data_IF_202535596833
#
_entry.id   IF_202535596833
#
_cell.length_a   1.000
_cell.length_b   1.000
_cell.length_c   1.000
_cell.angle_alpha   90.00
_cell.angle_beta   90.00
_cell.angle_gamma   90.00
#
_symmetry.space_group_name_H-M   'P 1'
#
loop_
_entity.id
_entity.type
_entity.pdbx_description
1 polymer ?
#
# COMPACT_ATOMS: atom_id res chain seq x y z
N UNK A 1 1.45 8.53 18.30
CA UNK A 1 1.51 7.92 17.09
C UNK A 1 2.91 8.05 16.62
N UNK A 2 3.78 6.40 16.20
CA UNK A 2 4.60 6.51 15.66
C UNK A 2 4.72 7.23 14.60
N UNK A 3 6.06 7.96 14.26
CA UNK A 3 6.36 8.74 13.18
C UNK A 3 7.46 7.74 12.37
N UNK A 4 7.35 7.49 11.12
CA UNK A 4 7.82 6.74 10.70
C UNK A 4 9.04 7.49 9.58
N UNK A 5 10.27 7.28 9.81
CA UNK A 5 11.34 7.77 8.06
C UNK A 5 10.79 7.53 7.07
N UNK A 6 10.40 8.57 6.13
CA UNK A 6 9.74 8.26 4.90
C UNK A 6 10.59 7.82 3.88
N UNK A 7 12.37 8.12 4.05
CA UNK A 7 13.47 7.70 3.29
C UNK A 7 13.56 6.36 3.47
N UNK A 8 13.06 5.58 4.46
CA UNK A 8 13.42 4.58 5.13
C UNK A 8 12.24 3.40 5.21
N UNK A 9 12.26 3.24 3.79
CA UNK A 9 10.48 1.98 3.72
C UNK A 9 10.63 0.92 3.43
N UNK A 10 11.71 0.37 3.37
CA UNK A 10 12.01 -1.07 3.62
C UNK A 10 12.22 -1.54 4.86
N UNK A 11 12.62 -0.63 5.58
CA UNK A 11 13.32 -0.65 7.38
C UNK A 11 11.54 -0.81 8.44
N UNK A 12 11.09 0.29 7.61
CA UNK A 12 9.48 0.40 8.04
C UNK A 12 8.90 -0.68 7.85
N UNK A 13 9.08 -1.20 6.14
CA UNK A 13 8.03 -2.57 5.81
C UNK A 13 8.33 -4.01 6.73
N UNK A 14 9.77 -3.90 7.12
CA UNK A 14 9.90 -4.72 7.74
C UNK A 14 9.25 -4.84 9.14
N UNK A 15 9.46 -3.57 10.02
CA UNK A 15 8.88 -3.66 11.21
C UNK A 15 7.19 -4.00 11.64
N UNK A 16 6.28 -3.17 10.20
CA UNK A 16 5.22 -3.92 10.22
C UNK A 16 4.71 -5.05 9.64
N UNK A 17 5.79 -5.66 9.34
CA UNK A 17 5.58 -6.77 9.15
C UNK A 17 5.96 -7.74 10.88
N UNK A 18 6.78 -7.76 11.08
CA UNK A 18 7.23 -8.05 12.75
C UNK A 18 5.97 -8.15 13.63
N UNK A 19 5.13 -6.67 13.32
CA UNK A 19 3.71 -6.74 14.38
C UNK A 19 2.90 -7.18 13.59
N UNK A 20 2.06 -8.14 14.48
CA UNK A 20 0.65 -8.90 13.99
C UNK A 20 -0.64 -7.69 14.22
N UNK A 21 -1.47 -7.92 13.70
CA UNK A 21 -2.83 -7.02 13.45
C UNK A 21 -3.02 -6.29 12.09
N UNK A 22 -3.94 -5.15 12.49
CA UNK A 22 -4.34 -4.37 11.35
C UNK A 22 -3.38 -2.88 11.78
N UNK A 23 -3.18 -2.82 10.27
CA UNK A 23 -2.10 -1.23 10.64
C UNK A 23 -2.78 -0.29 9.75
N UNK A 24 -2.93 0.98 10.34
CA UNK A 24 -3.49 2.29 9.46
C UNK A 24 -1.99 3.42 9.20
N UNK A 25 -1.27 2.84 8.00
CA UNK A 25 -0.63 3.78 7.85
C UNK A 25 -1.17 5.44 6.59
N UNK A 26 -0.43 6.58 7.30
CA UNK A 26 -0.50 7.85 6.30
C UNK A 26 0.61 8.14 5.96
N UNK A 27 0.43 7.96 4.50
CA UNK A 27 1.92 8.25 3.89
C UNK A 27 1.59 9.67 2.73
N UNK A 28 2.69 9.99 2.38
CA UNK A 28 1.94 10.91 1.48
C UNK A 28 2.17 9.85 -0.48
N UNK A 29 1.51 10.63 -1.46
CA UNK A 29 1.39 9.93 -2.75
C UNK A 29 3.06 9.05 -3.11
N UNK A 30 3.96 9.96 -3.25
CA UNK A 30 5.21 9.54 -3.08
C UNK A 30 5.79 8.51 -2.50
N UNK A 31 5.56 8.11 -1.28
CA UNK A 31 5.64 7.26 -0.20
C UNK A 31 4.53 5.92 -0.27
N UNK A 32 3.06 6.09 -0.51
CA UNK A 32 2.64 5.23 -0.39
C UNK A 32 2.72 4.04 -1.75
N UNK A 33 3.12 4.41 -2.80
CA UNK A 33 3.05 3.29 -3.44
C UNK A 33 4.81 2.65 -3.34
N UNK A 34 5.27 2.98 -3.06
CA UNK A 34 6.79 2.31 -2.72
C UNK A 34 6.84 1.29 -1.16
N UNK A 35 5.84 1.91 -0.47
CA UNK A 35 5.41 1.07 0.48
C UNK A 35 4.59 0.03 0.35
N UNK A 36 4.16 0.04 -0.46
CA UNK A 36 2.93 -1.16 -0.85
C UNK A 36 3.86 -2.03 -1.67
N UNK A 37 5.22 -1.72 -2.83
CA UNK A 37 5.91 -2.74 -3.17
C UNK A 37 6.98 -2.98 -1.98
N UNK A 38 7.66 -2.24 -1.22
CA UNK A 38 8.33 -3.31 -0.06
C UNK A 38 7.24 -3.76 1.00
N UNK A 39 6.28 -3.66 1.22
CA UNK A 39 5.44 -5.07 1.63
C UNK A 39 4.96 -6.00 0.84
N UNK A 40 5.40 -6.16 -0.91
CA UNK A 40 5.58 -7.46 -1.67
C UNK A 40 4.07 -7.38 -1.85
N UNK A 41 3.43 -6.30 -1.99
CA UNK A 41 2.09 -6.10 -3.12
C UNK A 41 2.37 -5.29 -4.34
N UNK A 42 1.39 -5.32 -5.00
CA UNK A 42 1.41 -4.41 -5.79
C UNK A 42 0.83 -3.13 -6.20
N UNK A 43 0.99 -1.94 -6.38
CA UNK A 43 1.26 -0.52 -6.07
C UNK A 43 0.81 -0.28 -7.14
N UNK A 44 0.41 -0.97 -8.16
CA UNK A 44 -0.31 -0.34 -9.79
C UNK A 44 0.22 0.70 -10.35
N UNK A 45 -0.26 1.20 -10.98
CA UNK A 45 0.39 2.53 -11.90
C UNK A 45 0.90 3.50 -11.72
N UNK A 46 2.56 4.20 -11.04
CA UNK A 46 2.63 4.79 -10.82
C UNK A 46 1.14 5.88 -10.36
N UNK A 47 1.62 7.17 -8.96
CA UNK A 47 0.78 8.04 -8.73
C UNK A 47 1.29 9.14 -9.14
N UNK A 48 0.28 9.92 -9.94
CA UNK A 48 0.73 11.36 -10.28
C UNK A 48 0.84 12.30 -8.87
N UNK A 49 1.80 13.36 -9.07
CA UNK A 49 1.17 14.71 -7.93
C UNK A 49 0.41 15.15 -7.41
N UNK A 50 -0.48 15.48 -8.06
CA UNK A 50 -2.15 15.77 -7.40
C UNK A 50 -3.39 14.44 -7.43
N UNK A 51 -2.53 13.61 -7.60
CA UNK A 51 -3.60 12.40 -7.07
C UNK A 51 -3.36 11.67 -5.70
N UNK A 52 -4.26 11.64 -4.90
CA UNK A 52 -4.81 11.34 -3.46
C UNK A 52 -5.92 10.98 -3.06
N UNK A 53 -6.11 9.96 -4.03
CA UNK A 53 -7.96 8.85 -3.77
C UNK A 53 -7.42 7.52 -3.75
N UNK A 54 -6.31 7.14 -3.73
CA UNK A 54 -5.80 6.10 -3.21
C UNK A 54 -6.25 5.39 -2.41
N UNK A 55 -6.54 3.98 -1.48
CA UNK A 55 -6.65 3.31 -0.45
C UNK A 55 -6.34 2.04 -0.64
N UNK A 56 -5.06 1.46 0.06
CA UNK A 56 -4.53 0.23 -0.34
C UNK A 56 -5.05 -0.59 0.78
N UNK A 57 -5.20 -1.58 0.37
CA UNK A 57 -5.49 -3.28 1.26
C UNK A 57 -4.45 -3.88 0.80
N UNK A 58 -3.29 -4.31 1.81
CA UNK A 58 -2.88 -5.05 1.75
C UNK A 58 -2.64 -6.33 2.84
N UNK A 59 -2.78 -7.38 2.32
CA UNK A 59 -3.08 -8.55 3.02
C UNK A 59 -1.89 -9.60 2.87
N UNK A 60 -1.17 -10.10 3.64
CA UNK A 60 -0.36 -11.43 3.90
C UNK A 60 -1.44 -12.53 4.33
N UNK A 61 -1.23 -13.44 3.04
CA UNK A 61 -1.72 -14.61 2.69
C UNK A 61 -0.66 -15.50 2.54
N UNK A 62 -1.01 -17.42 2.70
CA UNK A 62 0.15 -18.27 2.76
C UNK A 62 0.43 -18.68 1.30
N UNK A 63 -0.13 -17.89 0.38
CA UNK A 63 0.20 -18.08 -0.90
C UNK A 63 1.15 -16.08 -1.95
N UNK A 64 1.09 -15.71 -0.89
CA UNK A 64 1.72 -14.59 -1.20
C UNK A 64 1.27 -12.75 -0.56
N UNK A 65 1.14 -12.13 -1.15
CA UNK A 65 0.47 -10.46 -1.10
C UNK A 65 -0.07 -9.99 -1.91
N UNK A 66 -1.75 -10.00 -1.09
CA UNK A 66 -3.12 -9.14 -1.98
C UNK A 66 -2.87 -8.19 -2.05
N UNK A 67 -3.12 -7.50 -3.16
CA UNK A 67 -3.48 -5.89 -2.51
C UNK A 67 -4.74 -5.51 -3.54
N UNK A 68 -5.23 -4.71 -2.48
CA UNK A 68 -7.28 -4.14 -3.76
C UNK A 68 -6.54 -2.73 -3.39
N UNK A 69 -6.74 -2.15 -4.48
CA UNK A 69 -6.71 -0.73 -4.55
C UNK A 69 -7.73 0.00 -4.66
N UNK A 70 -8.18 0.37 -4.04
CA UNK A 70 -9.56 1.49 -3.77
C UNK A 70 -9.45 2.88 -4.33
N UNK A 71 -10.77 3.39 -4.97
CA UNK A 71 -10.30 4.48 -5.38
C UNK A 71 -11.41 5.54 -4.90
N UNK A 72 -11.47 6.88 -4.18
CA UNK A 72 -12.47 7.19 -3.59
C UNK A 72 -12.61 8.86 -4.53
N UNK A 73 -13.16 9.49 -3.99
CA UNK A 73 -14.11 11.17 -4.35
C UNK A 73 -14.65 11.03 -5.64
N UNK A 74 -14.95 11.90 -6.05
CA UNK A 74 -15.94 11.96 -6.92
C UNK A 74 -15.49 11.48 -8.84
N UNK A 75 -16.66 10.66 -8.94
CA UNK A 75 -16.47 10.00 -10.45
C UNK A 75 -15.71 8.29 -10.24
N UNK A 76 -15.20 8.03 -9.31
CA UNK A 76 -14.65 6.74 -9.45
C UNK A 76 -15.11 5.78 -8.62
N UNK A 77 -15.46 4.67 -9.54
CA UNK A 77 -15.63 2.96 -8.91
C UNK A 77 -15.26 2.58 -9.86
N UNK A 78 -14.03 1.75 -9.35
CA UNK A 78 -12.61 1.23 -10.03
C UNK A 78 -12.62 -0.17 -8.63
N UNK A 79 -12.86 -1.05 -8.65
CA UNK A 79 -12.29 -2.22 -7.80
C UNK A 79 -11.56 -3.00 -8.58
N UNK A 80 -10.33 -3.00 -8.21
CA UNK A 80 -9.20 -3.71 -9.10
C UNK A 80 -8.67 -4.76 -8.15
N UNK A 81 -8.70 -6.17 -8.09
CA UNK A 81 -8.41 -7.10 -7.49
C UNK A 81 -7.10 -7.31 -8.01
N UNK A 82 -5.77 -7.12 -7.22
CA UNK A 82 -4.55 -7.36 -7.72
C UNK A 82 -4.15 -9.11 -7.09
N UNK A 83 -4.03 -10.15 -7.51
CA UNK A 83 -3.84 -11.51 -7.23
C UNK A 83 -2.62 -11.57 -7.53
N UNK A 84 -1.49 -12.22 -6.78
CA UNK A 84 -0.08 -12.51 -7.54
C UNK A 84 -0.11 -13.49 -8.48
N UNK A 85 0.44 -13.42 -9.49
CA UNK A 85 0.70 -14.11 -10.96
C UNK A 85 1.12 -15.74 -10.09
N UNK A 86 0.54 -16.77 -10.02
CA UNK A 86 1.45 -18.27 -10.07
C UNK A 86 2.16 -18.29 -10.53
#
# INVERSE_FOLDING_TARGET
>A
MAIYDASALEAFAAELLSIPGRHLVVGHSNTTHDLVTALGGDPGLPIESLEYDRLYLVSMEEGGVRTILLRFGSGHRVFRDFAPDT
#
